data_IF_715922110722
#
_entry.id   IF_715922110722
#
_cell.length_a   1.000
_cell.length_b   1.000
_cell.length_c   1.000
_cell.angle_alpha   90.00
_cell.angle_beta   90.00
_cell.angle_gamma   90.00
#
_symmetry.space_group_name_H-M   'P 1'
#
loop_
_entity.id
_entity.type
_entity.pdbx_description
1 polymer ?
#
# COMPACT_ATOMS: atom_id res chain seq x y z
N UNK A 1 -32.20 21.21 -10.91
CA UNK A 1 -31.42 22.52 -10.90
C UNK A 1 -32.00 23.63 -11.71
N UNK A 2 -32.26 24.64 -11.88
CA UNK A 2 -32.23 26.43 -12.35
C UNK A 2 -30.91 26.98 -12.44
N UNK A 3 -30.82 27.20 -14.13
CA UNK A 3 -30.05 28.69 -14.47
C UNK A 3 -29.97 29.75 -13.31
N UNK A 4 -29.52 30.73 -13.44
CA UNK A 4 -29.36 32.07 -12.69
C UNK A 4 -30.29 33.01 -13.16
N UNK A 5 -29.98 33.41 -14.94
CA UNK A 5 -31.13 34.09 -15.33
C UNK A 5 -31.91 33.94 -16.84
N UNK A 6 -32.73 33.51 -16.96
CA UNK A 6 -33.80 32.85 -17.73
C UNK A 6 -34.31 31.19 -17.66
N UNK A 7 -33.94 30.76 -16.42
CA UNK A 7 -34.13 29.33 -16.56
C UNK A 7 -35.63 29.14 -17.03
N UNK A 8 -35.14 27.99 -17.37
CA UNK A 8 -36.61 27.23 -18.52
C UNK A 8 -37.50 26.42 -17.32
N UNK A 9 -38.67 26.73 -17.55
CA UNK A 9 -39.62 26.26 -16.96
C UNK A 9 -39.44 24.36 -16.57
N UNK A 10 -39.89 23.66 -15.65
CA UNK A 10 -39.82 22.32 -15.21
C UNK A 10 -40.85 22.00 -14.65
N UNK A 11 -41.53 20.66 -15.19
CA UNK A 11 -42.71 19.71 -14.91
C UNK A 11 -42.14 18.67 -13.86
N UNK A 12 -43.53 18.65 -13.45
CA UNK A 12 -43.56 17.96 -12.14
C UNK A 12 -44.63 17.16 -11.82
N UNK A 13 -44.38 15.71 -11.92
CA UNK A 13 -45.89 15.03 -11.86
C UNK A 13 -46.24 14.70 -10.49
N UNK A 14 -47.43 15.38 -10.11
CA UNK A 14 -47.95 15.57 -8.93
C UNK A 14 -48.72 13.82 -8.69
N UNK A 15 -48.71 12.59 -8.00
CA UNK A 15 -49.17 11.81 -7.40
C UNK A 15 -50.11 11.63 -6.19
N UNK A 16 -51.22 12.37 -6.71
CA UNK A 16 -52.00 11.92 -4.79
C UNK A 16 -53.14 11.39 -5.21
N UNK A 17 -53.88 11.24 -4.39
CA UNK A 17 -55.57 10.65 -4.59
C UNK A 17 -56.44 10.99 -3.89
N UNK A 18 -55.88 12.74 -3.47
CA UNK A 18 -56.93 13.48 -2.90
C UNK A 18 -56.59 15.15 -3.08
N UNK A 19 -56.79 16.13 -2.48
CA UNK A 19 -56.58 17.18 -2.89
C UNK A 19 -55.07 17.45 -1.99
N UNK A 20 -54.85 18.43 -3.17
CA UNK A 20 -53.39 19.25 -2.38
C UNK A 20 -53.31 20.44 -2.84
N UNK A 21 -52.08 20.91 -2.06
CA UNK A 21 -51.45 22.33 -2.18
C UNK A 21 -50.09 22.71 -2.24
N UNK A 22 -49.73 23.11 -2.46
CA UNK A 22 -48.03 23.82 -2.09
C UNK A 22 -48.16 24.93 -1.51
N UNK A 23 -47.00 25.44 -1.22
CA UNK A 23 -46.09 26.23 -0.54
C UNK A 23 -44.76 26.64 -0.91
N UNK A 24 -44.45 27.53 -1.43
CA UNK A 24 -43.19 28.05 -2.05
C UNK A 24 -42.69 29.22 -1.56
N UNK A 25 -41.25 29.71 -1.71
CA UNK A 25 -40.62 30.53 -1.51
C UNK A 25 -41.28 31.60 -2.97
N UNK A 26 -40.63 32.85 -2.01
CA UNK A 26 -40.99 34.16 -3.49
C UNK A 26 -40.82 34.31 -4.80
N UNK A 27 -39.57 33.19 -4.84
CA UNK A 27 -38.62 33.40 -5.85
C UNK A 27 -39.18 32.43 -6.60
N UNK A 28 -40.06 31.16 -5.97
CA UNK A 28 -40.37 30.03 -7.51
C UNK A 28 -42.20 30.14 -7.25
N UNK A 29 -42.39 29.86 -8.35
CA UNK A 29 -43.96 29.96 -8.91
C UNK A 29 -44.51 28.44 -9.41
N UNK A 30 -45.39 27.67 -8.85
CA UNK A 30 -46.14 26.34 -9.37
C UNK A 30 -46.91 26.41 -9.67
N UNK A 31 -47.42 26.16 -10.79
CA UNK A 31 -48.77 26.68 -11.40
C UNK A 31 -48.78 25.10 -12.06
N UNK A 32 -50.34 24.73 -11.67
CA UNK A 32 -51.43 25.12 -10.26
C UNK A 32 -50.95 25.02 -9.21
N UNK A 33 -50.52 25.70 -8.21
CA UNK A 33 -49.81 26.01 -6.84
C UNK A 33 -51.36 24.90 -6.14
N UNK A 34 -52.63 24.27 -6.28
CA UNK A 34 -53.45 23.43 -5.51
C UNK A 34 -53.93 22.87 -6.71
N UNK A 35 -54.35 21.05 -6.36
CA UNK A 35 -55.19 20.75 -6.93
C UNK A 35 -56.11 18.95 -6.26
N UNK A 36 -55.97 18.12 -7.22
CA UNK A 36 -56.82 17.02 -6.92
C UNK A 36 -56.22 15.63 -7.76
N UNK A 37 -55.99 14.85 -7.23
CA UNK A 37 -55.56 13.37 -7.54
C UNK A 37 -53.93 13.97 -8.44
N UNK A 38 -54.09 13.24 -9.70
CA UNK A 38 -52.59 13.13 -10.51
C UNK A 38 -52.79 13.64 -11.78
N UNK A 39 -51.72 15.20 -11.46
CA UNK A 39 -51.45 16.22 -12.19
C UNK A 39 -50.05 16.68 -12.55
N UNK A 40 -49.85 17.25 -13.98
CA UNK A 40 -48.54 17.93 -13.98
C UNK A 40 -48.72 19.20 -13.00
N UNK A 41 -47.41 20.02 -12.73
CA UNK A 41 -47.51 21.32 -12.14
C UNK A 41 -45.98 21.58 -12.98
N UNK A 42 -46.12 22.79 -13.46
CA UNK A 42 -44.95 23.50 -14.26
C UNK A 42 -44.54 24.75 -13.20
N UNK A 43 -43.01 24.07 -12.37
CA UNK A 43 -42.02 24.95 -11.31
C UNK A 43 -41.41 25.75 -12.60
N UNK A 44 -41.41 27.39 -12.22
CA UNK A 44 -40.83 28.18 -12.79
C UNK A 44 -40.03 29.42 -11.16
N UNK A 45 -38.92 29.80 -12.04
CA UNK A 45 -37.90 30.58 -10.83
C UNK A 45 -37.91 32.17 -11.55
N UNK A 46 -37.87 32.80 -10.34
CA UNK A 46 -37.54 34.13 -10.72
C UNK A 46 -35.84 34.53 -11.26
N UNK A 47 -35.14 35.47 -11.69
CA UNK A 47 -33.86 35.79 -11.78
C UNK A 47 -32.87 35.60 -10.41
N UNK A 48 -32.37 34.80 -10.26
CA UNK A 48 -31.39 34.79 -9.09
C UNK A 48 -29.93 35.78 -9.31
N UNK A 49 -30.33 37.11 -9.86
CA UNK A 49 -28.61 38.08 -10.39
C UNK A 49 -28.18 38.82 -9.01
N UNK A 50 -27.16 38.40 -8.89
CA UNK A 50 -26.42 38.81 -7.66
C UNK A 50 -26.47 40.63 -7.57
N UNK A 51 -26.67 40.90 -6.22
CA UNK A 51 -26.50 42.67 -6.20
C UNK A 51 -25.06 42.81 -5.69
N UNK A 52 -24.03 42.66 -6.45
CA UNK A 52 -22.72 43.51 -6.08
C UNK A 52 -22.00 42.53 -7.21
N UNK A 53 -20.70 41.93 -6.07
CA UNK A 53 -19.62 41.30 -6.77
C UNK A 53 -19.61 39.62 -6.30
N UNK A 54 -20.89 39.28 -5.26
CA UNK A 54 -20.67 37.90 -4.83
C UNK A 54 -21.97 37.24 -5.50
N UNK A 55 -21.63 35.63 -5.51
CA UNK A 55 -22.35 34.67 -6.28
C UNK A 55 -23.37 34.40 -5.00
N UNK A 56 -24.55 34.19 -5.44
CA UNK A 56 -25.59 34.03 -4.65
C UNK A 56 -26.67 32.46 -5.15
N UNK A 57 -26.18 31.61 -5.21
CA UNK A 57 -26.78 30.46 -5.47
C UNK A 57 -27.88 30.31 -4.59
N UNK A 58 -29.12 29.54 -4.71
CA UNK A 58 -29.93 29.26 -3.48
C UNK A 58 -31.23 28.03 -4.45
N UNK A 59 -31.80 27.63 -2.82
CA UNK A 59 -32.32 26.45 -2.34
C UNK A 59 -33.39 26.09 -2.06
N UNK A 60 -34.48 25.70 -2.20
CA UNK A 60 -35.91 25.53 -1.40
C UNK A 60 -36.56 24.42 -1.79
N UNK A 61 -36.67 23.56 -0.66
CA UNK A 61 -38.16 22.43 -0.92
C UNK A 61 -39.11 23.02 -1.05
N UNK A 62 -39.58 22.42 -2.09
CA UNK A 62 -41.32 22.55 -2.02
C UNK A 62 -41.92 21.38 -1.48
N UNK A 63 -42.96 21.83 -0.51
CA UNK A 63 -43.34 20.92 -0.01
C UNK A 63 -45.09 20.80 -0.76
N UNK A 64 -45.51 19.39 -1.04
CA UNK A 64 -47.21 19.41 -1.82
C UNK A 64 -47.67 18.97 -0.33
N UNK A 65 -48.88 19.46 -0.27
CA UNK A 65 -49.14 18.96 1.13
C UNK A 65 -50.62 18.49 1.16
N UNK A 66 -51.10 17.27 1.60
CA UNK A 66 -52.88 16.44 1.47
C UNK A 66 -53.42 16.80 2.55
N UNK A 67 -54.66 16.06 2.97
CA UNK A 67 -54.95 16.78 4.05
C UNK A 67 -54.73 15.61 5.08
N UNK A 68 -53.55 14.92 5.42
CA UNK A 68 -52.91 14.44 6.98
C UNK A 68 -51.65 15.30 6.84
N UNK A 69 -51.27 15.14 8.13
CA UNK A 69 -49.47 15.48 8.17
C UNK A 69 -48.63 14.61 7.27
N UNK A 70 -49.40 13.16 7.20
CA UNK A 70 -48.63 12.35 6.52
C UNK A 70 -48.54 12.31 4.92
N UNK A 71 -49.47 12.54 4.50
CA UNK A 71 -49.44 12.81 2.95
C UNK A 71 -49.14 14.58 2.63
N UNK A 72 -47.57 13.91 2.76
CA UNK A 72 -47.12 15.43 2.02
C UNK A 72 -45.72 14.57 0.70
N UNK A 73 -45.36 15.14 -0.02
CA UNK A 73 -44.01 15.26 -0.48
C UNK A 73 -42.89 16.18 -0.84
N UNK A 74 -42.20 16.12 -0.80
CA UNK A 74 -40.76 17.34 -1.10
C UNK A 74 -40.00 17.16 -2.34
N UNK A 75 -39.66 18.24 -2.67
CA UNK A 75 -38.55 18.01 -3.86
C UNK A 75 -37.71 19.57 -3.68
N UNK A 76 -36.76 19.09 -3.32
CA UNK A 76 -35.16 20.03 -3.55
C UNK A 76 -35.10 20.51 -5.21
N UNK A 77 -35.31 21.75 -4.73
CA UNK A 77 -35.15 22.71 -6.52
C UNK A 77 -33.37 23.51 -5.63
N UNK A 78 -32.83 23.66 -7.13
CA UNK A 78 -31.89 24.47 -6.56
C UNK A 78 -31.59 25.49 -7.51
N UNK A 79 -31.16 26.97 -7.56
CA UNK A 79 -30.99 27.73 -8.73
C UNK A 79 -29.50 28.31 -8.36
N UNK A 80 -28.64 28.14 -9.76
CA UNK A 80 -27.31 28.78 -9.81
C UNK A 80 -27.22 30.40 -9.64
N UNK A 81 -26.52 30.52 -8.92
CA UNK A 81 -25.88 32.11 -8.86
C UNK A 81 -25.27 32.65 -10.01
N UNK A 82 -25.41 33.90 -10.37
CA UNK A 82 -25.15 34.42 -11.80
C UNK A 82 -23.45 33.98 -12.08
N UNK A 83 -22.57 34.02 -11.07
CA UNK A 83 -21.06 33.26 -10.89
C UNK A 83 -20.90 32.59 -12.35
N UNK A 84 -21.79 31.65 -12.89
CA UNK A 84 -21.69 31.10 -14.60
C UNK A 84 -22.33 32.11 -15.39
N UNK A 85 -23.37 32.86 -15.09
CA UNK A 85 -23.61 33.72 -15.93
C UNK A 85 -22.37 33.74 -17.39
N UNK A 86 -22.01 33.45 -18.54
CA UNK A 86 -21.79 34.17 -19.51
C UNK A 86 -20.04 33.39 -19.48
N UNK A 87 -20.36 32.50 -18.71
CA UNK A 87 -18.55 31.63 -18.08
C UNK A 87 -18.03 31.31 -20.00
N UNK A 88 -16.61 31.83 -19.90
CA UNK A 88 -16.06 31.29 -21.47
C UNK A 88 -16.13 30.15 -20.95
N UNK A 89 -16.39 29.31 -22.19
CA UNK A 89 -15.34 27.66 -22.15
C UNK A 89 -14.41 28.00 -22.90
N UNK A 90 -13.63 26.95 -22.20
CA UNK A 90 -12.03 25.97 -22.43
C UNK A 90 -12.04 25.17 -22.58
N UNK A 91 -10.31 24.58 -23.47
CA UNK A 91 -10.23 23.28 -23.10
C UNK A 91 -9.30 22.98 -22.41
N UNK A 92 -9.11 21.54 -21.63
CA UNK A 92 -8.29 21.35 -20.70
C UNK A 92 -6.94 21.91 -21.00
N UNK A 93 -6.54 22.34 -22.66
CA UNK A 93 -4.78 22.82 -22.60
C UNK A 93 -4.66 24.62 -22.55
N UNK A 94 -6.31 25.03 -22.61
CA UNK A 94 -6.18 25.98 -22.41
C UNK A 94 -5.78 26.41 -20.75
N UNK A 95 -6.32 25.85 -19.95
CA UNK A 95 -6.59 26.31 -18.52
C UNK A 95 -4.91 26.62 -18.02
N UNK A 96 -4.38 26.10 -18.30
CA UNK A 96 -2.97 25.76 -17.48
C UNK A 96 -2.21 28.00 -17.20
N UNK A 97 -2.65 27.94 -18.87
CA UNK A 97 -2.41 29.71 -19.20
C UNK A 97 -3.14 30.55 -18.59
N UNK A 98 -4.86 30.20 -17.86
CA UNK A 98 -5.44 31.45 -17.31
C UNK A 98 -4.72 31.58 -15.83
N UNK A 99 -5.08 32.98 -15.62
CA UNK A 99 -4.87 33.13 -14.00
C UNK A 99 -5.76 32.29 -13.17
N UNK A 100 -5.02 32.35 -11.75
CA UNK A 100 -6.17 32.46 -11.04
C UNK A 100 -7.16 32.89 -10.53
N UNK A 101 -8.22 32.05 -10.24
CA UNK A 101 -9.57 32.55 -9.56
C UNK A 101 -10.23 32.95 -11.01
N UNK A 102 -9.95 32.60 -11.78
CA UNK A 102 -10.48 32.11 -13.89
C UNK A 102 -12.09 31.58 -13.37
N UNK A 103 -13.03 31.77 -13.45
CA UNK A 103 -14.71 31.28 -13.56
C UNK A 103 -14.07 30.39 -14.97
N UNK A 104 -14.21 28.56 -15.20
CA UNK A 104 -14.46 28.46 -16.10
C UNK A 104 -15.54 27.18 -16.44
N UNK A 105 -15.54 27.23 -17.34
CA UNK A 105 -16.41 26.00 -18.40
C UNK A 105 -15.79 25.20 -19.33
N UNK A 106 -15.59 23.59 -18.97
CA UNK A 106 -15.10 22.92 -20.17
C UNK A 106 -16.02 21.47 -20.01
N UNK A 107 -16.55 21.92 -21.58
CA UNK A 107 -17.54 21.23 -22.07
C UNK A 107 -17.22 20.07 -22.19
N UNK A 108 -15.92 19.40 -22.90
CA UNK A 108 -15.40 18.47 -22.41
C UNK A 108 -14.15 18.20 -22.55
N UNK A 109 -13.32 16.99 -21.39
CA UNK A 109 -12.28 16.28 -21.06
C UNK A 109 -11.91 15.43 -20.68
N UNK A 110 -11.11 14.29 -20.82
CA UNK A 110 -10.87 13.12 -20.51
C UNK A 110 -10.43 13.14 -19.39
N UNK A 111 -11.12 12.29 -18.29
CA UNK A 111 -10.03 11.70 -16.84
C UNK A 111 -9.54 10.69 -17.87
N UNK A 112 -7.84 11.21 -16.94
CA UNK A 112 -6.62 10.25 -17.38
C UNK A 112 -6.14 9.89 -16.20
N UNK A 113 -6.49 10.16 -14.93
CA UNK A 113 -5.69 9.67 -13.44
C UNK A 113 -6.91 9.57 -12.27
N UNK A 114 -7.59 8.53 -11.57
CA UNK A 114 -8.39 9.16 -10.44
C UNK A 114 -7.62 9.23 -9.03
N UNK A 115 -7.84 9.64 -8.67
CA UNK A 115 -6.81 9.58 -6.85
C UNK A 115 -7.95 9.89 -6.01
N UNK A 116 -7.64 9.72 -5.03
CA UNK A 116 -8.59 9.65 -3.61
C UNK A 116 -9.22 11.40 -3.31
N UNK A 117 -8.52 12.24 -3.84
CA UNK A 117 -8.51 13.53 -3.55
C UNK A 117 -9.31 14.08 -5.13
N UNK A 118 -9.20 13.31 -6.07
CA UNK A 118 -9.76 14.09 -6.95
C UNK A 118 -9.45 13.07 -8.52
N UNK A 119 -9.24 14.02 -9.74
CA UNK A 119 -8.67 13.47 -11.04
C UNK A 119 -8.18 14.22 -11.56
N UNK A 120 -7.22 13.52 -12.50
CA UNK A 120 -6.84 14.10 -13.82
C UNK A 120 -7.26 14.57 -15.09
N UNK A 121 -7.79 15.59 -15.59
CA UNK A 121 -8.33 15.45 -17.00
C UNK A 121 -7.66 16.24 -17.86
N UNK A 122 -7.15 15.82 -18.93
CA UNK A 122 -6.72 15.86 -20.32
C UNK A 122 -7.38 16.41 -21.63
N UNK A 123 -6.84 17.24 -22.64
CA UNK A 123 -7.25 17.32 -24.15
C UNK A 123 -7.13 15.47 -24.44
N UNK A 124 -7.93 15.48 -25.50
CA UNK A 124 -8.01 14.56 -26.71
C UNK A 124 -6.20 13.76 -27.02
N UNK A 125 -5.52 14.81 -27.09
CA UNK A 125 -4.18 14.21 -27.39
C UNK A 125 -3.24 13.89 -26.01
N UNK A 126 -3.80 14.31 -24.80
CA UNK A 126 -3.15 14.09 -23.64
C UNK A 126 -1.86 14.78 -23.15
N UNK A 127 -1.99 16.23 -23.79
CA UNK A 127 -0.75 16.84 -23.79
C UNK A 127 -0.68 17.99 -22.38
N UNK A 128 -1.74 18.23 -22.37
CA UNK A 128 -2.12 19.05 -20.76
C UNK A 128 -2.97 18.87 -20.19
N UNK A 129 -2.45 18.45 -18.63
CA UNK A 129 -2.65 17.55 -18.17
C UNK A 129 -2.83 18.45 -16.45
N UNK A 130 -4.64 18.54 -16.13
CA UNK A 130 -4.71 19.38 -15.31
C UNK A 130 -5.61 18.81 -13.76
N UNK A 131 -5.08 18.91 -12.73
CA UNK A 131 -5.45 17.83 -11.38
C UNK A 131 -6.83 18.91 -11.18
N UNK A 132 -8.40 18.15 -11.31
CA UNK A 132 -9.48 18.54 -10.46
C UNK A 132 -9.56 18.16 -9.32
N UNK A 133 -9.82 19.12 -8.11
CA UNK A 133 -9.24 18.94 -6.99
C UNK A 133 -11.43 18.78 -6.61
N UNK A 134 -12.11 17.40 -6.96
CA UNK A 134 -13.61 17.55 -6.80
C UNK A 134 -13.54 15.90 -6.07
N UNK A 135 -14.86 15.84 -5.72
CA UNK A 135 -15.34 14.27 -4.64
C UNK A 135 -16.24 13.57 -5.44
N UNK A 136 -16.19 14.20 -6.81
CA UNK A 136 -17.13 13.88 -8.00
C UNK A 136 -16.69 12.09 -8.29
N UNK A 137 -17.69 11.04 -8.39
CA UNK A 137 -17.23 9.69 -8.79
C UNK A 137 -16.75 9.82 -10.18
N UNK A 138 -15.82 9.09 -10.26
CA UNK A 138 -15.54 9.45 -12.54
C UNK A 138 -14.34 8.45 -12.66
N UNK A 139 -14.44 7.76 -13.62
CA UNK A 139 -13.32 6.59 -13.94
C UNK A 139 -12.69 6.76 -15.08
N UNK A 140 -11.25 6.29 -14.95
CA UNK A 140 -10.20 6.70 -16.28
C UNK A 140 -10.70 6.42 -17.67
N UNK A 141 -10.76 7.44 -18.52
CA UNK A 141 -11.87 7.22 -19.76
C UNK A 141 -12.86 8.23 -19.99
N UNK A 142 -13.39 8.34 -18.60
CA UNK A 142 -14.79 9.20 -18.76
C UNK A 142 -14.44 10.59 -19.76
N UNK A 143 -15.13 10.91 -20.48
CA UNK A 143 -15.91 11.77 -20.48
C UNK A 143 -16.64 12.57 -19.77
N UNK A 144 -16.14 13.44 -19.48
CA UNK A 144 -16.62 14.94 -18.68
C UNK A 144 -16.77 16.30 -18.83
N UNK A 145 -17.99 17.34 -18.48
CA UNK A 145 -17.77 18.31 -18.58
C UNK A 145 -17.75 19.09 -17.38
N UNK A 146 -17.09 20.04 -16.97
CA UNK A 146 -17.14 20.52 -15.42
C UNK A 146 -16.93 22.33 -15.63
N UNK A 147 -17.75 22.56 -14.21
CA UNK A 147 -17.90 24.04 -14.22
C UNK A 147 -16.85 24.14 -13.11
N UNK A 148 -15.66 25.25 -12.79
CA UNK A 148 -15.51 25.56 -11.58
C UNK A 148 -14.39 26.69 -11.73
N UNK A 149 -13.28 26.75 -10.52
CA UNK A 149 -12.68 27.93 -10.58
C UNK A 149 -10.98 27.38 -11.11
N UNK A 150 -10.20 27.82 -11.31
CA UNK A 150 -8.56 27.74 -12.24
C UNK A 150 -8.49 28.55 -10.76
N UNK A 151 -7.09 27.18 -10.44
CA UNK A 151 -6.16 27.75 -9.64
C UNK A 151 -4.85 27.18 -9.79
N UNK A 152 -3.90 27.27 -8.55
CA UNK A 152 -2.43 26.47 -8.91
C UNK A 152 -2.34 25.61 -7.72
N UNK A 153 -2.12 24.90 -7.67
CA UNK A 153 -1.52 24.11 -6.18
C UNK A 153 -0.23 24.45 -5.68
N UNK A 154 0.11 24.25 -4.58
CA UNK A 154 1.12 24.67 -3.81
C UNK A 154 2.75 24.50 -4.15
N UNK A 155 2.75 23.45 -5.39
CA UNK A 155 4.09 23.19 -6.84
C UNK A 155 3.93 24.41 -7.72
N UNK A 156 2.53 24.80 -7.62
CA UNK A 156 2.60 26.10 -9.21
C UNK A 156 2.32 25.25 -10.32
N UNK A 157 1.41 24.04 -9.99
CA UNK A 157 0.84 23.60 -10.48
C UNK A 157 -0.65 23.78 -11.15
N UNK A 158 -1.39 23.73 -12.72
CA UNK A 158 -2.61 24.26 -12.59
C UNK A 158 -3.42 23.18 -12.16
N UNK A 159 -4.74 23.41 -11.88
CA UNK A 159 -5.66 23.10 -11.27
C UNK A 159 -7.20 23.89 -11.16
N UNK A 160 -8.02 23.07 -11.03
CA UNK A 160 -9.29 23.10 -10.81
C UNK A 160 -10.04 23.29 -9.61
N UNK A 161 -10.62 23.73 -8.80
CA UNK A 161 -10.86 23.81 -7.33
C UNK A 161 -12.31 24.46 -7.49
N UNK A 162 -13.42 24.14 -6.30
CA UNK A 162 -14.81 24.47 -6.39
C UNK A 162 -15.48 24.86 -7.57
N UNK A 163 -15.66 23.22 -7.94
CA UNK A 163 -16.35 22.88 -8.98
C UNK A 163 -17.67 22.65 -8.58
N UNK A 164 -18.95 23.44 -9.18
CA UNK A 164 -20.22 23.45 -8.76
C UNK A 164 -20.76 22.21 -9.56
N UNK A 165 -20.00 21.96 -10.71
CA UNK A 165 -20.79 20.60 -11.72
C UNK A 165 -19.74 19.83 -12.10
N UNK A 166 -19.52 18.88 -12.10
CA UNK A 166 -18.77 17.57 -12.85
C UNK A 166 -20.04 16.66 -13.47
N UNK A 167 -19.97 16.16 -14.81
CA UNK A 167 -20.94 15.76 -15.30
C UNK A 167 -20.44 14.56 -16.16
N UNK A 168 -20.57 13.19 -16.26
CA UNK A 168 -20.19 12.30 -16.76
C UNK A 168 -20.97 12.27 -18.50
N UNK A 169 -20.50 12.42 -19.50
CA UNK A 169 -20.97 12.52 -20.82
C UNK A 169 -21.08 11.28 -21.35
N UNK A 170 -20.15 10.72 -21.53
CA UNK A 170 -19.88 9.42 -21.65
C UNK A 170 -18.43 8.37 -20.98
N UNK A 171 -18.02 7.04 -21.30
CA UNK A 171 -17.29 6.52 -21.38
C UNK A 171 -16.66 6.43 -22.18
N UNK A 172 -14.88 5.90 -22.23
CA UNK A 172 -14.27 5.55 -23.04
C UNK A 172 -12.56 5.18 -22.69
N UNK A 173 -11.41 5.31 -23.44
CA UNK A 173 -10.38 4.47 -23.10
C UNK A 173 -9.06 5.69 -23.42
N UNK A 174 -8.16 5.60 -22.59
CA UNK A 174 -7.68 6.83 -22.64
C UNK A 174 -5.99 6.27 -23.24
N UNK A 175 -5.43 7.03 -23.86
CA UNK A 175 -4.44 6.70 -25.31
C UNK A 175 -3.26 7.55 -24.71
N UNK A 176 -2.49 7.02 -23.10
CA UNK A 176 -1.59 7.26 -22.88
C UNK A 176 0.00 7.30 -23.73
N UNK A 177 0.75 9.11 -23.62
CA UNK A 177 1.46 9.26 -24.46
C UNK A 177 2.53 8.25 -23.92
N UNK A 178 4.28 8.16 -24.64
CA UNK A 178 4.73 7.48 -23.98
C UNK A 178 5.47 8.72 -22.35
N UNK A 179 5.68 7.71 -21.65
CA UNK A 179 6.35 8.47 -20.41
C UNK A 179 8.01 8.39 -20.63
N UNK A 180 8.20 9.99 -19.93
CA UNK A 180 9.80 10.20 -19.84
C UNK A 180 10.01 10.07 -18.26
N UNK A 181 10.99 8.74 -18.61
CA UNK A 181 11.58 7.98 -17.56
C UNK A 181 12.68 9.09 -16.76
N UNK A 182 12.29 9.37 -15.43
CA UNK A 182 13.09 10.23 -15.02
C UNK A 182 13.87 9.91 -13.45
N UNK A 183 14.03 8.43 -13.58
CA UNK A 183 15.09 7.55 -12.45
C UNK A 183 16.33 8.64 -12.50
N UNK A 184 16.82 8.36 -13.29
CA UNK A 184 18.57 8.93 -13.44
C UNK A 184 18.87 10.53 -13.56
N UNK A 185 17.39 11.08 -13.22
CA UNK A 185 17.53 12.86 -13.26
C UNK A 185 16.33 12.96 -12.06
N UNK A 186 16.10 12.35 -11.13
CA UNK A 186 15.40 12.72 -9.90
C UNK A 186 15.49 13.90 -9.17
N UNK A 187 16.95 14.01 -9.02
CA UNK A 187 17.49 14.72 -8.29
C UNK A 187 16.87 16.51 -8.69
N UNK A 188 17.49 16.52 -9.94
CA UNK A 188 17.41 17.86 -11.11
C UNK A 188 15.94 18.22 -11.88
N UNK A 189 15.31 16.50 -11.90
CA UNK A 189 13.89 16.97 -12.34
C UNK A 189 13.00 18.14 -11.39
N UNK A 190 12.35 18.96 -12.82
CA UNK A 190 11.88 20.33 -12.46
C UNK A 190 10.53 19.90 -13.87
N UNK A 191 9.54 20.62 -13.55
CA UNK A 191 8.23 20.98 -14.25
C UNK A 191 6.95 21.63 -13.89
N UNK A 192 7.03 22.49 -14.65
CA UNK A 192 5.95 23.52 -14.92
C UNK A 192 4.04 22.89 -15.28
N UNK A 193 4.68 22.18 -15.20
CA UNK A 193 3.22 21.13 -16.50
C UNK A 193 2.95 19.70 -15.69
N UNK A 194 2.01 19.04 -15.40
CA UNK A 194 1.81 17.37 -15.27
C UNK A 194 1.82 16.44 -16.27
N UNK A 195 3.09 16.71 -16.55
CA UNK A 195 3.89 15.74 -17.07
C UNK A 195 3.46 14.55 -17.05
N UNK A 196 3.08 13.23 -18.29
CA UNK A 196 3.19 11.72 -18.59
C UNK A 196 4.80 11.06 -17.70
N UNK A 197 4.72 10.54 -16.52
CA UNK A 197 6.00 10.21 -16.32
C UNK A 197 6.63 8.68 -16.18
N UNK A 198 7.48 8.17 -16.06
CA UNK A 198 7.68 6.60 -14.95
C UNK A 198 9.12 6.99 -14.48
N UNK A 199 8.77 6.25 -13.23
CA UNK A 199 10.14 5.88 -12.50
C UNK A 199 9.97 4.92 -11.73
N UNK A 200 11.33 4.31 -11.47
CA UNK A 200 11.85 2.82 -11.03
C UNK A 200 12.83 3.00 -9.82
N UNK A 201 11.89 2.30 -8.42
CA UNK A 201 12.66 2.46 -7.10
C UNK A 201 12.44 1.98 -6.35
N UNK A 202 12.81 1.35 -5.41
CA UNK A 202 12.33 0.79 -3.85
C UNK A 202 11.47 1.21 -3.43
N UNK A 203 10.62 0.61 -3.00
CA UNK A 203 9.13 1.53 -2.06
C UNK A 203 9.24 0.49 -1.04
N UNK A 204 9.11 2.23 -0.35
CA UNK A 204 9.61 1.32 1.37
C UNK A 204 8.36 1.12 2.35
N UNK A 205 7.28 1.14 2.09
CA UNK A 205 6.12 1.41 2.65
C UNK A 205 4.98 2.75 2.42
N UNK A 206 6.21 3.94 2.27
CA UNK A 206 5.93 5.39 2.32
C UNK A 206 6.13 6.28 0.74
N UNK A 207 7.52 5.84 0.27
CA UNK A 207 8.06 6.08 -0.67
C UNK A 207 9.03 5.69 -1.40
N UNK A 208 9.10 5.85 -2.86
CA UNK A 208 10.21 4.77 -3.41
C UNK A 208 11.61 5.36 -3.26
N UNK A 209 12.54 5.14 -3.31
CA UNK A 209 14.02 5.09 -3.41
C UNK A 209 14.61 4.42 -4.55
N UNK A 210 15.28 5.73 -5.63
CA UNK A 210 15.05 5.50 -6.67
C UNK A 210 16.92 4.88 -6.78
N UNK A 211 17.84 5.59 -5.81
CA UNK A 211 19.28 5.13 -5.89
C UNK A 211 19.93 5.47 -4.71
N UNK A 212 20.65 4.49 -3.65
CA UNK A 212 21.41 4.96 -2.56
C UNK A 212 22.11 6.30 -2.00
N UNK A 213 21.95 6.87 -3.47
CA UNK A 213 22.69 8.68 -3.32
C UNK A 213 21.47 9.61 -3.63
N UNK A 214 20.34 9.51 -3.96
CA UNK A 214 19.33 9.99 -4.60
C UNK A 214 18.98 11.09 -3.22
N UNK A 215 19.10 12.61 -3.52
CA UNK A 215 18.30 13.51 -3.08
C UNK A 215 17.40 13.64 -2.56
N UNK A 216 16.49 12.99 -3.37
CA UNK A 216 15.30 13.40 -3.30
C UNK A 216 14.27 11.68 -3.53
N UNK A 217 13.25 11.32 -2.46
CA UNK A 217 12.51 10.33 -2.99
C UNK A 217 11.56 10.57 -3.66
N UNK A 218 10.50 9.14 -4.05
CA UNK A 218 9.37 9.73 -5.16
C UNK A 218 7.64 9.13 -3.97
N UNK A 219 7.29 9.95 -4.25
CA UNK A 219 6.17 9.80 -3.49
C UNK A 219 4.80 9.02 -4.42
N UNK A 220 3.73 8.48 -4.27
CA UNK A 220 3.15 8.50 -4.91
C UNK A 220 1.67 8.90 -4.36
N UNK A 221 1.30 9.91 -4.59
CA UNK A 221 0.02 10.79 -3.64
C UNK A 221 -1.12 10.61 -4.01
N UNK A 222 -2.01 10.32 -3.06
CA UNK A 222 -3.39 10.06 -3.09
C UNK A 222 -3.78 8.70 -3.66
N UNK A 223 -3.36 7.89 -3.76
CA UNK A 223 -2.95 6.58 -4.53
C UNK A 223 -4.24 5.60 -3.94
N UNK A 224 -5.24 5.47 -5.09
CA UNK A 224 -6.43 4.97 -5.20
C UNK A 224 -6.11 3.29 -4.58
N UNK A 225 -6.77 2.42 -3.43
CA UNK A 225 -6.78 1.51 -3.02
C UNK A 225 -6.35 0.15 -4.43
N UNK A 226 -7.14 0.67 -5.54
CA UNK A 226 -6.88 -0.14 -6.36
C UNK A 226 -5.93 -0.54 -7.19
N UNK A 227 -4.83 0.53 -7.08
CA UNK A 227 -3.80 0.39 -7.30
C UNK A 227 -2.80 -0.68 -6.40
N UNK A 228 -3.49 -1.32 -5.20
CA UNK A 228 -2.56 -2.53 -4.88
C UNK A 228 -1.26 -2.35 -3.99
N UNK A 229 -0.81 -0.42 -3.95
CA UNK A 229 0.69 -0.25 -3.62
C UNK A 229 1.13 -0.43 -2.40
N UNK A 230 0.18 -0.62 -1.44
CA UNK A 230 0.62 -1.05 0.22
C UNK A 230 0.79 -2.41 0.14
N UNK A 231 1.00 -3.33 -1.47
CA UNK A 231 1.36 -4.68 -0.72
C UNK A 231 3.06 -4.47 -1.35
N UNK A 232 3.35 -3.60 -1.61
CA UNK A 232 4.52 -3.76 -2.48
C UNK A 232 5.92 -3.05 -2.01
N UNK A 233 5.62 -2.86 -0.50
CA UNK A 233 6.46 -3.04 0.28
C UNK A 233 7.74 -3.55 0.79
N UNK A 234 9.15 -3.31 0.31
CA UNK A 234 10.10 -3.50 0.15
C UNK A 234 10.50 -4.13 -1.18
N UNK A 235 9.46 -4.03 -2.46
CA UNK A 235 9.56 -4.68 -3.70
C UNK A 235 10.23 -3.29 -4.53
N UNK A 236 10.79 -3.56 -5.73
CA UNK A 236 11.33 -3.12 -6.74
C UNK A 236 9.86 -2.24 -7.70
N UNK A 237 9.81 -1.01 -7.73
CA UNK A 237 7.94 -0.92 -8.64
C UNK A 237 8.73 0.35 -8.97
N UNK A 238 7.80 0.12 -10.41
CA UNK A 238 8.22 0.78 -11.62
C UNK A 238 6.75 1.93 -11.18
N UNK A 239 6.65 3.03 -11.18
CA UNK A 239 5.51 3.94 -10.97
C UNK A 239 5.46 4.46 -12.20
N UNK A 240 4.24 4.84 -13.02
CA UNK A 240 3.86 5.17 -14.32
C UNK A 240 2.38 6.25 -14.05
N UNK A 241 2.69 7.85 -14.15
CA UNK A 241 1.44 8.92 -14.07
C UNK A 241 1.76 9.87 -14.20
N UNK A 242 1.39 10.71 -13.31
CA UNK A 242 1.38 12.80 -13.94
C UNK A 242 2.40 12.87 -12.68
N UNK A 243 3.30 13.31 -13.32
CA UNK A 243 3.97 14.70 -12.34
C UNK A 243 3.22 15.44 -11.56
N UNK A 244 3.03 15.56 -10.35
CA UNK A 244 2.46 16.08 -9.04
C UNK A 244 3.30 17.51 -8.65
N UNK A 245 4.47 17.79 -8.74
CA UNK A 245 5.54 18.86 -8.39
C UNK A 245 6.54 17.94 -7.60
N UNK A 246 7.36 18.62 -7.15
CA UNK A 246 8.27 18.84 -5.85
C UNK A 246 8.23 19.40 -4.49
N UNK A 247 7.47 18.48 -3.68
CA UNK A 247 7.31 19.37 -2.39
C UNK A 247 8.74 18.46 -1.60
N UNK A 248 9.75 19.53 -1.74
CA UNK A 248 10.72 18.70 -1.01
C UNK A 248 10.92 18.28 0.93
N UNK A 249 11.23 17.15 0.78
CA UNK A 249 12.87 16.23 -0.10
C UNK A 249 11.74 15.10 -0.69
N UNK A 250 10.48 15.36 -1.49
CA UNK A 250 9.78 14.70 -2.10
C UNK A 250 9.61 14.70 -3.53
N UNK A 251 9.73 14.08 -4.72
CA UNK A 251 9.06 13.80 -6.08
C UNK A 251 7.74 13.45 -6.28
N UNK A 252 6.65 13.57 -6.60
CA UNK A 252 5.10 13.30 -6.24
C UNK A 252 5.02 13.24 -7.70
N UNK A 253 4.18 11.65 -7.63
CA UNK A 253 3.44 11.42 -9.17
C UNK A 253 2.12 11.12 -8.64
N UNK A 254 0.97 11.02 -9.65
CA UNK A 254 -0.03 11.02 -9.21
C UNK A 254 -0.39 9.57 -10.51
N UNK A 255 -0.23 8.14 -9.59
CA UNK A 255 -0.36 6.99 -10.65
C UNK A 255 -1.15 6.43 -11.37
N UNK A 256 -0.96 5.99 -12.68
CA UNK A 256 -1.69 5.30 -13.30
C UNK A 256 -1.48 4.16 -13.39
N UNK A 257 -0.59 3.59 -12.77
CA UNK A 257 -0.68 2.19 -13.07
C UNK A 257 1.02 1.72 -12.19
N UNK A 258 1.18 0.70 -12.04
CA UNK A 258 2.63 0.33 -11.36
C UNK A 258 2.59 -0.94 -11.11
N UNK A 259 3.94 -1.28 -11.75
CA UNK A 259 4.51 -2.47 -11.99
C UNK A 259 5.51 -3.10 -11.01
N UNK A 260 5.33 -4.22 -10.41
CA UNK A 260 5.99 -5.27 -9.51
C UNK A 260 6.78 -5.50 -10.12
N UNK A 261 8.43 -5.45 -10.00
CA UNK A 261 9.47 -5.59 -10.16
C UNK A 261 10.28 -7.10 -9.70
N UNK A 262 8.92 -7.28 -8.46
CA UNK A 262 9.66 -8.61 -7.19
C UNK A 262 10.58 -7.19 -5.92
N UNK A 263 10.80 -8.50 -5.39
CA UNK A 263 11.53 -7.94 -4.24
C UNK A 263 13.15 -7.54 -4.24
N UNK A 264 13.06 -6.57 -3.69
CA UNK A 264 14.41 -5.98 -3.93
C UNK A 264 15.87 -6.77 -3.48
N UNK A 265 15.86 -7.95 -3.41
CA UNK A 265 16.96 -8.80 -2.89
C UNK A 265 17.44 -9.74 -4.04
N UNK A 266 18.95 -10.20 -3.94
CA UNK A 266 19.64 -11.39 -4.29
C UNK A 266 19.33 -12.31 -3.34
N UNK A 267 19.17 -13.44 -3.77
CA UNK A 267 19.05 -14.14 -2.30
C UNK A 267 20.27 -15.78 -2.69
N UNK A 268 21.01 -15.72 -2.01
CA UNK A 268 22.00 -17.10 -2.38
C UNK A 268 21.76 -18.10 -1.71
N UNK A 269 21.14 -17.73 -0.44
CA UNK A 269 20.60 -19.17 0.37
C UNK A 269 19.57 -19.09 0.90
N UNK A 270 18.51 -19.92 0.74
CA UNK A 270 16.96 -19.66 1.88
C UNK A 270 16.85 -20.99 2.36
N UNK A 271 16.22 -21.11 3.81
CA UNK A 271 15.83 -22.43 4.32
C UNK A 271 14.76 -21.93 4.96
N UNK A 272 13.15 -22.12 4.90
CA UNK A 272 12.17 -21.98 5.83
C UNK A 272 11.72 -23.40 6.63
N UNK A 273 12.15 -24.22 6.07
CA UNK A 273 11.90 -25.96 7.03
C UNK A 273 10.52 -26.13 6.63
N UNK A 274 9.43 -25.28 5.55
CA UNK A 274 7.88 -25.76 5.71
C UNK A 274 7.94 -27.26 4.81
N UNK A 275 8.78 -27.79 4.12
CA UNK A 275 9.31 -29.26 3.38
C UNK A 275 9.40 -30.41 5.08
N UNK A 276 9.49 -29.43 5.97
CA UNK A 276 9.06 -30.76 7.25
C UNK A 276 7.88 -30.94 7.78
N UNK A 277 7.07 -30.13 7.13
CA UNK A 277 5.68 -30.46 7.36
C UNK A 277 4.97 -31.76 7.57
N UNK A 278 5.09 -32.65 6.44
CA UNK A 278 5.07 -33.97 6.31
C UNK A 278 5.42 -34.70 7.44
N UNK A 279 6.47 -34.94 8.01
CA UNK A 279 6.91 -35.02 9.38
C UNK A 279 6.71 -34.50 10.27
N UNK A 280 6.20 -33.50 10.76
CA UNK A 280 5.36 -32.67 11.98
C UNK A 280 4.81 -33.16 11.78
N UNK A 281 3.40 -33.68 11.17
CA UNK A 281 2.20 -33.94 10.59
C UNK A 281 2.21 -35.70 10.81
N UNK A 282 3.14 -36.82 10.70
CA UNK A 282 3.27 -37.87 10.97
C UNK A 282 4.08 -37.78 12.73
N UNK A 283 4.97 -37.28 13.16
CA UNK A 283 4.94 -37.40 14.27
C UNK A 283 4.53 -36.28 15.61
N UNK A 284 2.63 -36.01 15.08
CA UNK A 284 2.01 -35.29 15.71
C UNK A 284 2.90 -34.23 16.69
N UNK A 285 3.88 -33.47 15.91
CA UNK A 285 4.09 -32.06 16.21
C UNK A 285 3.75 -31.15 15.81
N UNK A 286 4.09 -29.85 15.66
CA UNK A 286 2.77 -29.51 15.38
C UNK A 286 2.37 -28.33 16.17
N UNK A 287 3.50 -27.49 16.72
CA UNK A 287 2.87 -26.32 17.63
C UNK A 287 3.41 -24.83 17.19
N UNK A 288 2.97 -23.91 16.86
CA UNK A 288 3.50 -22.62 16.89
C UNK A 288 3.99 -21.94 18.33
N UNK A 289 5.26 -21.15 17.72
CA UNK A 289 5.61 -20.08 18.67
C UNK A 289 4.87 -19.00 19.27
N UNK A 290 4.15 -18.40 17.99
CA UNK A 290 3.62 -17.64 18.24
C UNK A 290 2.41 -17.68 19.39
N UNK A 291 1.34 -19.22 19.75
CA UNK A 291 0.47 -19.66 20.18
C UNK A 291 0.88 -19.67 21.65
N UNK A 292 2.57 -19.73 21.64
CA UNK A 292 3.33 -20.27 22.97
C UNK A 292 2.88 -21.53 23.80
N UNK A 293 2.22 -22.22 22.87
CA UNK A 293 1.77 -23.86 23.10
C UNK A 293 3.09 -24.20 22.16
N UNK A 294 3.83 -24.66 23.29
CA UNK A 294 5.23 -25.76 22.80
C UNK A 294 4.91 -27.11 22.94
N UNK A 295 5.01 -28.34 22.18
CA UNK A 295 4.77 -29.25 23.06
C UNK A 295 6.42 -29.49 23.86
N UNK A 296 5.71 -29.94 24.73
CA UNK A 296 6.99 -30.62 25.97
C UNK A 296 7.26 -32.02 24.70
N UNK A 297 7.04 -32.78 24.32
CA UNK A 297 6.78 -33.94 23.69
C UNK A 297 7.28 -34.05 22.38
N UNK A 298 8.31 -32.91 21.75
CA UNK A 298 8.14 -32.94 20.49
C UNK A 298 9.09 -33.79 19.88
N UNK A 299 8.76 -34.65 18.94
CA UNK A 299 9.57 -35.52 18.13
C UNK A 299 11.20 -35.33 18.49
N UNK A 300 12.05 -36.04 18.86
CA UNK A 300 13.41 -36.00 17.76
C UNK A 300 13.64 -36.47 16.25
N UNK A 301 14.27 -35.09 15.71
CA UNK A 301 14.35 -35.69 14.25
C UNK A 301 15.00 -37.28 13.49
N UNK A 302 15.43 -38.25 14.68
CA UNK A 302 15.93 -39.46 13.94
C UNK A 302 14.57 -40.49 14.81
N UNK A 303 13.28 -39.79 15.35
CA UNK A 303 12.21 -40.57 15.46
C UNK A 303 10.82 -40.36 14.53
N UNK A 304 10.98 -39.81 13.84
CA UNK A 304 9.99 -39.53 12.79
C UNK A 304 10.58 -39.81 11.57
N UNK A 305 9.29 -40.45 10.58
CA UNK A 305 9.87 -40.60 9.34
C UNK A 305 8.76 -40.96 8.65
N UNK A 306 9.34 -40.54 7.42
CA UNK A 306 8.28 -40.41 6.18
C UNK A 306 8.89 -41.47 4.98
N UNK A 307 7.78 -42.03 4.06
CA UNK A 307 8.15 -42.77 3.04
C UNK A 307 9.61 -43.65 3.65
N UNK A 308 9.93 -43.93 4.81
CA UNK A 308 10.85 -44.87 5.45
C UNK A 308 12.48 -43.93 5.59
N UNK A 309 12.02 -42.52 6.29
CA UNK A 309 13.42 -41.67 5.66
C UNK A 309 13.05 -40.92 7.10
N UNK A 310 14.37 -40.78 8.04
CA UNK A 310 13.84 -40.29 9.26
C UNK A 310 14.05 -38.83 8.72
N UNK A 311 13.46 -37.50 9.44
CA UNK A 311 13.74 -36.32 9.81
C UNK A 311 14.90 -36.04 9.83
N UNK A 312 15.53 -36.71 10.17
CA UNK A 312 16.83 -36.75 10.68
C UNK A 312 17.84 -36.29 9.02
N UNK A 313 17.70 -38.17 8.60
CA UNK A 313 18.22 -38.26 7.28
C UNK A 313 17.78 -37.27 6.26
N UNK A 314 16.77 -37.06 5.93
CA UNK A 314 16.39 -35.88 5.11
C UNK A 314 17.03 -34.66 5.33
N UNK A 315 17.32 -33.93 6.55
CA UNK A 315 18.22 -32.85 6.85
C UNK A 315 19.19 -33.20 6.05
N UNK A 316 20.37 -33.78 6.88
CA UNK A 316 21.47 -34.56 6.48
C UNK A 316 21.44 -34.69 5.27
N UNK A 317 20.65 -35.13 3.96
CA UNK A 317 21.21 -35.52 2.91
C UNK A 317 20.73 -33.75 2.11
N UNK A 318 20.15 -32.82 2.35
CA UNK A 318 20.90 -31.30 1.63
C UNK A 318 21.49 -31.04 2.45
N UNK A 319 22.38 -31.40 2.89
CA UNK A 319 23.96 -30.97 3.29
C UNK A 319 23.88 -30.61 4.63
N UNK A 320 22.89 -30.27 5.44
CA UNK A 320 23.04 -30.11 6.69
C UNK A 320 23.62 -30.69 7.69
N UNK A 321 24.30 -30.53 8.73
CA UNK A 321 24.84 -31.26 9.86
C UNK A 321 24.54 -30.90 11.50
N UNK A 322 24.61 -31.19 12.18
CA UNK A 322 24.49 -30.90 13.35
C UNK A 322 25.94 -30.88 14.29
N UNK A 323 25.81 -29.86 15.45
CA UNK A 323 26.93 -30.30 16.57
C UNK A 323 26.33 -30.47 17.81
N UNK A 324 27.00 -31.06 18.82
CA UNK A 324 26.55 -31.55 20.10
C UNK A 324 27.12 -31.22 21.03
N UNK A 325 26.76 -31.49 22.20
CA UNK A 325 27.08 -31.54 23.28
C UNK A 325 28.11 -33.32 23.58
N UNK A 326 28.74 -33.65 25.04
CA UNK A 326 28.91 -34.69 24.78
C UNK A 326 28.40 -35.83 24.54
N UNK A 327 28.63 -36.86 23.59
CA UNK A 327 28.32 -38.15 23.48
C UNK A 327 27.07 -38.51 22.46
N UNK A 328 27.10 -37.65 21.04
CA UNK A 328 26.66 -37.76 19.69
C UNK A 328 25.04 -37.80 19.88
N UNK A 329 24.69 -37.00 21.25
CA UNK A 329 23.01 -37.34 21.84
C UNK A 329 22.00 -36.25 20.99
N UNK A 330 21.76 -36.57 20.13
CA UNK A 330 21.16 -35.73 18.91
C UNK A 330 19.73 -35.02 19.42
N UNK A 331 19.62 -33.90 20.30
CA UNK A 331 18.90 -33.75 20.83
C UNK A 331 18.47 -32.44 19.78
N UNK A 332 17.39 -32.71 18.70
CA UNK A 332 17.53 -31.41 17.64
C UNK A 332 15.85 -32.13 17.39
N UNK A 333 15.13 -31.12 17.97
CA UNK A 333 13.64 -32.09 17.45
C UNK A 333 12.81 -31.00 16.72
N UNK A 334 11.54 -31.76 16.08
CA UNK A 334 10.32 -30.93 15.10
C UNK A 334 9.99 -30.50 15.76
N UNK A 335 9.44 -29.69 15.87
CA UNK A 335 8.14 -28.28 15.92
C UNK A 335 7.24 -28.90 14.54
N UNK A 336 6.37 -27.81 14.37
CA UNK A 336 5.80 -27.53 13.47
C UNK A 336 6.05 -27.56 11.77
N UNK A 337 7.24 -26.27 11.72
CA UNK A 337 7.92 -26.80 10.49
C UNK A 337 9.02 -25.58 10.60
N UNK A 338 9.75 -25.90 11.65
CA UNK A 338 11.02 -25.63 12.15
C UNK A 338 11.84 -26.37 13.21
N UNK A 339 12.71 -25.24 13.74
CA UNK A 339 13.75 -26.65 14.70
C UNK A 339 13.91 -25.80 16.05
N UNK A 340 13.62 -27.20 16.97
CA UNK A 340 14.35 -26.67 17.89
C UNK A 340 15.42 -27.70 18.77
N UNK A 341 16.86 -26.98 18.86
CA UNK A 341 17.44 -26.95 19.28
C UNK A 341 17.70 -27.41 20.91
N UNK A 342 18.57 -28.54 21.59
CA UNK A 342 18.67 -29.02 22.82
C UNK A 342 17.73 -29.17 23.82
N UNK A 343 18.37 -30.23 25.26
CA UNK A 343 17.45 -30.30 26.16
C UNK A 343 18.33 -30.16 27.28
N UNK A 344 17.37 -29.74 28.23
CA UNK A 344 18.06 -29.78 29.88
C UNK A 344 19.16 -30.54 30.13
N UNK A 345 20.54 -30.12 30.10
CA UNK A 345 22.08 -30.85 29.83
C UNK A 345 22.73 -31.60 28.88
N UNK A 346 21.70 -31.01 27.69
CA UNK A 346 22.50 -31.45 25.92
C UNK A 346 21.97 -30.15 24.80
N UNK A 347 23.34 -29.71 24.60
CA UNK A 347 23.17 -28.35 23.77
C UNK A 347 23.00 -29.14 22.54
N UNK A 348 23.10 -28.12 21.42
CA UNK A 348 22.78 -28.61 20.28
C UNK A 348 23.28 -27.17 19.03
N UNK A 349 23.60 -27.26 17.97
CA UNK A 349 23.53 -26.08 17.01
C UNK A 349 23.43 -27.07 15.36
N UNK A 350 23.20 -26.52 14.37
CA UNK A 350 23.37 -26.48 13.32
C UNK A 350 24.62 -26.02 12.56
N UNK A 351 24.73 -26.72 11.43
CA UNK A 351 25.70 -26.67 9.84
C UNK A 351 24.85 -26.39 8.89
N UNK A 352 25.21 -25.08 8.07
CA UNK A 352 24.01 -25.05 7.25
C UNK A 352 24.79 -25.50 6.08
N UNK A 353 24.24 -26.58 4.94
CA UNK A 353 24.70 -26.95 3.85
C UNK A 353 26.01 -25.96 2.86
N UNK A 354 26.63 -26.41 2.28
CA UNK A 354 27.71 -25.55 1.84
C UNK A 354 26.40 -24.48 0.59
N UNK A 355 27.58 -23.54 0.54
CA UNK A 355 26.72 -22.20 0.01
C UNK A 355 27.94 -21.71 -0.75
N UNK A 356 27.45 -21.77 -2.32
CA UNK A 356 28.35 -20.97 -3.50
C UNK A 356 28.24 -19.70 -3.63
N UNK A 357 29.05 -18.90 -4.38
CA UNK A 357 28.48 -17.42 -4.83
C UNK A 357 28.05 -16.32 -4.29
N UNK A 358 28.68 -16.41 -3.06
CA UNK A 358 28.24 -14.96 -1.91
C UNK A 358 29.60 -14.05 -2.06
N UNK A 359 29.39 -13.05 -2.84
CA UNK A 359 30.69 -12.03 -3.06
C UNK A 359 30.93 -11.94 -1.72
N UNK A 360 33.06 -11.52 -1.94
CA UNK A 360 33.38 -10.91 -0.88
C UNK A 360 33.83 -9.71 -0.92
N UNK A 361 33.88 -9.26 0.38
CA UNK A 361 33.65 -8.47 0.97
C UNK A 361 32.87 -7.07 0.57
N UNK A 362 31.72 -7.41 0.85
CA UNK A 362 30.37 -6.42 0.38
C UNK A 362 29.76 -5.81 1.76
N UNK A 363 29.27 -4.65 1.24
CA UNK A 363 29.01 -3.91 2.99
C UNK A 363 27.03 -4.21 2.95
N UNK A 364 26.67 -5.34 1.96
CA UNK A 364 24.96 -5.30 2.30
C UNK A 364 25.13 -7.11 2.03
N UNK A 365 25.73 -7.73 2.04
CA UNK A 365 24.99 -9.18 2.37
C UNK A 365 25.35 -9.07 3.71
N UNK A 366 24.12 -10.20 4.02
CA UNK A 366 23.35 -10.82 5.40
C UNK A 366 23.14 -11.84 5.28
N UNK A 367 23.82 -12.95 6.15
CA UNK A 367 22.67 -13.40 7.18
C UNK A 367 21.66 -13.06 7.76
N UNK A 368 20.66 -13.78 7.85
CA UNK A 368 19.62 -13.77 9.00
C UNK A 368 18.60 -15.06 9.10
N UNK A 369 18.14 -14.87 9.89
CA UNK A 369 17.61 -16.09 10.49
C UNK A 369 16.22 -15.52 11.70
N UNK A 370 15.26 -16.48 11.72
CA UNK A 370 14.59 -15.75 13.13
C UNK A 370 14.59 -16.93 14.16
N UNK A 371 14.51 -16.85 15.71
CA UNK A 371 15.19 -17.38 16.25
C UNK A 371 14.07 -16.99 17.53
N UNK A 372 14.04 -17.73 18.94
CA UNK A 372 13.69 -17.36 20.26
C UNK A 372 14.15 -18.58 21.10
N UNK A 373 14.28 -18.09 22.36
CA UNK A 373 14.50 -18.95 23.25
C UNK A 373 13.17 -19.64 24.07
N UNK A 374 13.93 -20.87 24.51
CA UNK A 374 12.45 -21.97 24.94
C UNK A 374 11.72 -20.87 26.17
N UNK A 375 10.40 -20.80 26.49
CA UNK A 375 9.68 -20.63 27.64
C UNK A 375 9.95 -21.92 28.05
N UNK A 376 9.80 -22.51 29.64
CA UNK A 376 9.75 -23.44 30.43
C UNK A 376 7.95 -23.69 30.78
N UNK A 377 7.94 -24.55 31.70
CA UNK A 377 6.03 -24.52 32.06
C UNK A 377 5.90 -23.80 33.13
N UNK A 378 7.19 -23.91 34.05
CA UNK A 378 7.31 -22.70 35.20
C UNK A 378 7.43 -20.93 34.83
N UNK A 379 7.19 -20.77 33.27
CA UNK A 379 7.36 -19.37 33.28
C UNK A 379 8.36 -19.00 32.76
N UNK A 380 9.83 -19.72 33.34
CA UNK A 380 11.09 -19.19 33.04
C UNK A 380 11.96 -19.81 31.62
N UNK A 381 12.09 -18.27 31.17
CA UNK A 381 13.28 -17.93 29.92
C UNK A 381 14.36 -19.07 29.92
N UNK A 382 14.84 -19.89 29.06
CA UNK A 382 15.88 -20.32 28.68
C UNK A 382 17.29 -19.49 28.24
N UNK A 383 17.95 -19.37 29.20
CA UNK A 383 18.92 -18.17 28.68
C UNK A 383 19.81 -19.06 27.40
N UNK A 384 19.64 -18.10 26.54
CA UNK A 384 20.43 -18.58 25.43
C UNK A 384 21.28 -17.27 24.53
N UNK A 385 22.57 -17.45 24.77
CA UNK A 385 23.54 -17.01 24.20
C UNK A 385 23.96 -16.94 22.06
N UNK A 386 22.95 -16.88 21.05
CA UNK A 386 23.40 -17.08 20.46
C UNK A 386 24.77 -16.82 19.44
N UNK A 387 25.41 -17.43 19.05
CA UNK A 387 26.46 -17.17 17.96
C UNK A 387 26.66 -17.68 16.69
N UNK A 388 27.30 -17.07 15.59
CA UNK A 388 27.39 -17.50 14.14
C UNK A 388 28.89 -17.89 14.23
N UNK A 389 29.44 -18.69 13.62
CA UNK A 389 30.71 -18.97 13.24
C UNK A 389 30.94 -19.28 11.96
N UNK A 390 31.70 -18.84 11.11
CA UNK A 390 32.22 -19.13 10.12
C UNK A 390 33.73 -19.72 9.76
N UNK A 391 34.02 -20.55 9.17
CA UNK A 391 35.24 -21.25 9.24
C UNK A 391 35.77 -21.35 7.61
N UNK A 392 36.59 -20.97 7.43
CA UNK A 392 37.41 -21.13 5.87
C UNK A 392 39.11 -22.02 6.34
N UNK A 393 39.31 -23.09 6.64
CA UNK A 393 40.13 -24.37 6.62
C UNK A 393 40.53 -23.32 8.20
N UNK A 394 41.59 -22.94 7.98
CA UNK A 394 42.10 -22.54 9.68
C UNK A 394 41.41 -20.65 9.98
N UNK A 395 40.93 -20.26 8.76
CA UNK A 395 40.27 -18.78 9.63
C UNK A 395 39.03 -18.96 10.24
N UNK A 396 38.60 -18.41 11.34
CA UNK A 396 37.22 -18.52 12.26
C UNK A 396 37.09 -17.22 12.27
N UNK A 397 35.69 -16.84 12.15
CA UNK A 397 35.16 -15.51 12.50
C UNK A 397 33.93 -15.63 13.29
N UNK A 398 34.03 -15.30 14.67
CA UNK A 398 32.62 -15.68 15.30
C UNK A 398 31.91 -14.28 15.28
N UNK A 399 30.50 -14.35 15.64
CA UNK A 399 29.48 -12.80 15.51
C UNK A 399 28.71 -13.24 16.22
N UNK A 400 28.37 -12.81 17.60
CA UNK A 400 27.68 -13.09 18.39
C UNK A 400 26.56 -12.24 18.45
N UNK A 401 25.21 -12.70 18.76
CA UNK A 401 23.95 -12.32 18.64
C UNK A 401 23.42 -11.81 19.72
N UNK A 402 22.36 -10.73 19.80
CA UNK A 402 22.46 -10.13 20.62
C UNK A 402 21.64 -11.04 21.07
N UNK A 403 21.49 -10.82 22.83
CA UNK A 403 20.47 -11.66 23.40
C UNK A 403 18.90 -10.84 23.79
N UNK A 404 18.46 -11.71 23.74
CA UNK A 404 16.72 -11.51 23.52
C UNK A 404 16.13 -10.35 25.16
N UNK A 405 16.93 -10.86 26.07
CA UNK A 405 16.92 -9.69 26.84
C UNK A 405 15.48 -10.17 27.62
N UNK A 406 14.68 -11.11 27.26
CA UNK A 406 13.29 -11.70 27.30
C UNK A 406 13.38 -11.53 29.47
N UNK A 407 11.85 -11.26 29.96
CA UNK A 407 11.87 -11.62 31.37
C UNK A 407 10.85 -13.09 31.60
N UNK A 408 10.94 -13.65 32.90
CA UNK A 408 10.05 -14.83 33.09
C UNK A 408 9.01 -14.84 32.71
N UNK A 409 7.99 -15.38 31.97
CA UNK A 409 6.47 -15.08 31.79
C UNK A 409 6.41 -14.35 30.49
N UNK A 410 7.40 -14.12 29.67
CA UNK A 410 7.74 -13.52 28.41
C UNK A 410 6.99 -14.63 27.83
N UNK A 411 5.79 -13.75 26.77
CA UNK A 411 5.22 -14.40 25.43
C UNK A 411 6.22 -15.20 24.15
N UNK A 412 6.30 -16.54 24.10
CA UNK A 412 7.47 -16.24 22.90
C UNK A 412 7.20 -15.89 21.61
N UNK A 413 7.70 -15.37 20.81
CA UNK A 413 7.95 -14.88 19.53
C UNK A 413 9.03 -14.81 18.68
N UNK A 414 9.23 -14.64 17.21
CA UNK A 414 10.17 -14.33 16.61
C UNK A 414 11.03 -13.95 16.65
N UNK A 415 12.04 -13.63 16.49
CA UNK A 415 12.90 -12.58 17.00
C UNK A 415 13.86 -12.60 15.89
N UNK A 416 14.17 -11.65 14.14
CA UNK A 416 14.75 -11.51 13.39
C UNK A 416 16.29 -11.01 13.62
N UNK A 417 17.53 -12.01 13.22
CA UNK A 417 18.82 -12.12 13.52
C UNK A 417 19.72 -11.55 12.29
N UNK A 418 20.29 -10.41 12.76
CA UNK A 418 20.97 -9.93 11.12
C UNK A 418 22.37 -10.28 11.42
N UNK A 419 23.03 -10.70 10.57
CA UNK A 419 24.70 -10.87 10.88
C UNK A 419 25.07 -10.17 9.15
N UNK A 420 26.03 -9.00 9.48
CA UNK A 420 26.44 -8.76 8.06
C UNK A 420 27.75 -9.72 7.62
N UNK A 421 28.21 -9.58 6.56
CA UNK A 421 29.07 -10.67 5.95
C UNK A 421 29.89 -9.89 5.29
N UNK A 422 30.01 -8.66 5.69
CA UNK A 422 30.74 -7.67 5.11
C UNK A 422 32.84 -7.84 6.08
N UNK A 423 33.36 -8.16 4.22
CA UNK A 423 34.61 -9.07 4.80
C UNK A 423 35.24 -10.23 5.34
N UNK A 424 33.93 -11.37 4.85
CA UNK A 424 33.44 -12.46 5.40
C UNK A 424 33.56 -13.33 3.78
N UNK A 425 34.97 -14.18 3.31
CA UNK A 425 34.15 -15.06 2.32
C UNK A 425 33.40 -15.81 2.51
N UNK A 426 32.89 -16.56 2.09
CA UNK A 426 31.27 -17.41 2.12
C UNK A 426 31.02 -18.11 0.38
N UNK A 427 31.47 -19.23 0.53
CA UNK A 427 31.38 -20.10 -0.50
C UNK A 427 31.64 -21.92 -0.36
N UNK A 428 31.28 -22.38 -0.87
CA UNK A 428 31.02 -24.01 -0.76
C UNK A 428 31.96 -25.16 0.42
N UNK A 429 33.15 -24.17 0.34
CA UNK A 429 33.99 -24.76 1.59
C UNK A 429 33.60 -23.99 2.62
N UNK A 430 32.95 -22.76 2.88
CA UNK A 430 32.94 -22.25 4.15
C UNK A 430 31.77 -22.61 4.45
N UNK A 431 32.13 -23.63 6.44
CA UNK A 431 31.80 -24.04 7.06
C UNK A 431 30.87 -23.02 7.90
N UNK A 432 29.20 -22.52 8.00
CA UNK A 432 28.73 -21.76 8.95
C UNK A 432 27.92 -22.92 9.77
N UNK A 433 28.01 -22.56 11.10
CA UNK A 433 27.82 -22.75 12.28
C UNK A 433 26.54 -22.03 13.39
N UNK A 434 25.50 -21.74 13.35
CA UNK A 434 24.89 -21.14 14.51
C UNK A 434 24.57 -22.45 15.45
N UNK A 435 25.04 -21.68 16.81
CA UNK A 435 25.19 -22.57 17.73
C UNK A 435 24.71 -21.33 18.87
N UNK A 436 25.28 -21.98 19.90
CA UNK A 436 25.24 -21.17 21.62
C UNK A 436 26.89 -20.83 22.01
N UNK A 437 27.12 -20.25 22.96
CA UNK A 437 28.79 -20.01 23.61
C UNK A 437 28.92 -21.04 24.85
N UNK A 438 27.57 -21.22 25.21
CA UNK A 438 27.33 -22.29 27.00
C UNK A 438 26.90 -23.30 26.09
N UNK A 439 27.48 -23.97 26.87
CA UNK A 439 27.86 -25.98 27.16
C UNK A 439 27.51 -26.08 28.47
N UNK A 440 27.22 -25.47 29.33
CA UNK A 440 27.14 -25.72 30.69
C UNK A 440 25.62 -27.28 30.89
N UNK A 441 26.09 -28.17 30.94
CA UNK A 441 25.11 -29.46 31.29
C UNK A 441 23.93 -29.16 32.16
N UNK A 442 24.49 -28.80 32.72
CA UNK A 442 23.30 -28.17 34.30
C UNK A 442 22.15 -27.37 33.62
N UNK A 443 22.12 -26.69 32.98
CA UNK A 443 21.19 -25.48 32.44
C UNK A 443 20.66 -25.62 31.43
N UNK A 444 19.41 -25.37 31.02
CA UNK A 444 18.38 -25.52 29.81
C UNK A 444 18.62 -24.33 29.19
N UNK A 445 18.94 -24.75 28.18
CA UNK A 445 19.73 -23.58 26.65
C UNK A 445 18.84 -24.18 25.43
N UNK A 446 17.71 -24.27 25.56
CA UNK A 446 16.60 -24.83 24.69
C UNK A 446 16.31 -23.48 23.74
N UNK A 447 16.36 -23.65 22.22
CA UNK A 447 16.23 -22.73 21.21
C UNK A 447 15.45 -23.22 20.12
N UNK A 448 14.88 -22.40 19.58
CA UNK A 448 14.14 -22.29 18.40
C UNK A 448 14.75 -21.46 16.97
N UNK A 449 15.08 -21.65 15.64
CA UNK A 449 15.16 -21.53 14.73
C UNK A 449 14.66 -22.00 13.42
N UNK A 450 14.58 -20.82 12.77
CA UNK A 450 13.64 -20.86 11.65
C UNK A 450 13.90 -19.85 10.39
N UNK A 451 13.49 -19.84 8.82
CA UNK A 451 13.87 -18.78 8.16
C UNK A 451 14.99 -18.12 8.02
N UNK A 452 16.05 -19.33 7.62
CA UNK A 452 17.55 -18.74 7.71
C UNK A 452 17.98 -18.67 5.94
N UNK A 453 17.92 -17.05 5.50
CA UNK A 453 18.34 -16.60 4.53
C UNK A 453 19.75 -15.77 4.54
N UNK A 454 20.32 -15.94 3.15
CA UNK A 454 21.70 -15.01 2.60
C UNK A 454 21.13 -14.34 1.48
N UNK A 455 21.33 -13.02 1.80
CA UNK A 455 20.66 -12.03 0.99
C UNK A 455 21.64 -10.79 0.77
N UNK A 456 21.31 -10.14 -0.58
CA UNK A 456 21.96 -8.81 -0.49
C UNK A 456 20.59 -7.79 -1.24
N UNK A 457 20.49 -6.53 -1.22
CA UNK A 457 19.40 -5.75 -1.77
C UNK A 457 19.89 -6.06 -3.34
N UNK A 458 19.39 -5.68 -3.98
CA UNK A 458 19.63 -5.21 -5.80
C UNK A 458 19.71 -3.93 -5.72
N UNK A 459 20.94 -3.29 -6.50
CA UNK A 459 21.65 -1.84 -6.64
C UNK A 459 20.64 -1.39 -7.80
N UNK A 460 19.77 -0.63 -7.57
CA UNK A 460 19.36 0.21 -8.97
C UNK A 460 20.11 1.62 -9.14
#
# INVERSE_FOLDING_TARGET
NFEAERAAEKIITIYADADWVTEVPDWVTVTPNSGTGVMDVTVSVTDNMRDGAEDNPRKATLVFKGRTLASRAQVLITQNGDKYRDVKEYTAGELAALADETVISVPSAIVVAVTTKGFVISDDKNTDNIFVSDATTVAVGDKISLLGTKSSDSQKLATVIDCDEVTVLSGGAVNYPEPEDISAKIDDYTSSKRGYVTVKGVFNGSTLTVSENAKYSVSVVDAPASLGLSALTGHIVTVTGYYAGLAEPVQRIMATDLEDNGLNEIVYFMENFEWLEPYSAAGSAGRSVETDDLSANAPALTSVTVDGVTAFDAVEKLGYKFIYDKNDNKRIYLQQNYLKFGKTGNHAGIILPPIDGVPEAKDNVTLSFDWCGMRQGSGKIDPVNLIVIFENGSDKVQIDIPELGWEDGHKLEWVRAEVSLKGITVNKDTKITITQTQWDVSTANRWFLDNIKISEPIKL
#
